data_IF_372780487405
#
_entry.id   IF_372780487405
#
_cell.length_a   1.000
_cell.length_b   1.000
_cell.length_c   1.000
_cell.angle_alpha   90.00
_cell.angle_beta   90.00
_cell.angle_gamma   90.00
#
_symmetry.space_group_name_H-M   'P 1'
#
loop_
_entity.id
_entity.type
_entity.pdbx_description
1 polymer ?
#
# COMPACT_ATOMS: atom_id res chain seq x y z
N UNK A 1 -0.10 -20.19 -8.49
CA UNK A 1 -0.72 -19.11 -7.88
C UNK A 1 -1.31 -19.32 -7.03
N UNK A 2 -1.80 -17.90 -6.83
CA UNK A 2 -2.37 -17.26 -5.46
C UNK A 2 -4.23 -17.95 -6.08
N UNK A 3 -5.15 -17.91 -5.21
CA UNK A 3 -6.16 -18.31 -5.52
C UNK A 3 -7.41 -16.79 -5.15
N UNK A 4 -6.34 -16.48 -4.18
CA UNK A 4 -7.05 -15.06 -3.58
C UNK A 4 -6.30 -14.34 -3.54
N UNK A 5 -7.30 -13.01 -4.31
CA UNK A 5 -6.43 -11.32 -3.86
C UNK A 5 -6.02 -11.24 -2.81
N UNK A 6 -4.78 -10.57 -2.90
CA UNK A 6 -4.43 -9.95 -1.52
C UNK A 6 -4.86 -8.46 -1.02
N UNK A 7 -6.24 -8.50 -1.70
CA UNK A 7 -6.68 -6.93 -1.28
C UNK A 7 -8.11 -7.72 -1.31
N UNK A 8 -8.85 -6.65 -0.88
CA UNK A 8 -10.09 -6.75 -0.74
C UNK A 8 -10.57 -6.00 -2.10
N UNK A 9 -11.03 -6.97 -3.22
CA UNK A 9 -11.48 -5.67 -4.89
C UNK A 9 -13.00 -4.66 -4.79
N UNK A 10 -13.35 -4.27 -3.48
CA UNK A 10 -13.61 -3.64 -3.94
C UNK A 10 -13.39 -2.27 -3.41
N UNK A 11 -12.62 -2.60 -2.38
CA UNK A 11 -11.98 -1.36 -1.48
C UNK A 11 -10.68 -1.05 -1.87
N UNK A 12 -9.76 -1.82 -1.94
CA UNK A 12 -8.09 -2.14 -2.76
C UNK A 12 -7.58 -2.42 -1.23
N UNK A 13 -8.35 -2.20 -0.16
CA UNK A 13 -7.68 -2.62 1.20
C UNK A 13 -6.71 -3.55 1.00
N UNK A 14 -5.84 -3.97 1.67
CA UNK A 14 -5.13 -5.53 1.79
C UNK A 14 -5.44 -6.37 2.91
N UNK A 15 -5.85 -7.35 2.34
CA UNK A 15 -6.64 -8.20 3.60
C UNK A 15 -5.94 -8.48 4.56
N UNK A 16 -6.49 -9.03 6.27
CA UNK A 16 -5.35 -9.34 7.26
C UNK A 16 -4.71 -10.31 6.79
N UNK A 17 -3.46 -10.54 7.11
CA UNK A 17 -2.37 -11.49 7.27
C UNK A 17 -1.81 -11.72 5.44
N UNK A 18 -2.44 -10.43 4.58
CA UNK A 18 -1.98 -10.52 3.07
C UNK A 18 -0.77 -10.59 2.87
N UNK A 19 -0.06 -11.30 2.23
CA UNK A 19 1.37 -10.82 1.71
C UNK A 19 1.77 -9.90 0.83
N UNK A 20 1.12 -8.65 0.85
CA UNK A 20 1.20 -7.83 0.75
C UNK A 20 1.73 -6.46 1.41
N UNK A 21 1.41 -6.93 3.00
CA UNK A 21 1.35 -6.01 4.14
C UNK A 21 2.92 -5.69 4.21
N UNK A 22 3.25 -4.56 4.30
CA UNK A 22 5.23 -4.76 4.90
C UNK A 22 6.10 -4.90 3.27
N UNK A 23 5.41 -5.01 2.56
CA UNK A 23 6.29 -5.74 2.12
C UNK A 23 6.92 -4.88 1.06
N UNK A 24 7.01 -3.40 0.75
CA UNK A 24 7.19 -2.87 -0.58
C UNK A 24 8.68 -2.32 -0.41
N UNK A 25 9.40 -2.35 -1.23
CA UNK A 25 10.87 -1.96 -1.41
C UNK A 25 10.95 -0.44 -0.89
N UNK A 26 12.38 -0.56 -0.46
CA UNK A 26 12.60 0.70 0.13
C UNK A 26 13.17 1.85 -1.07
N UNK A 27 12.36 2.94 -1.00
CA UNK A 27 12.37 3.97 -2.37
C UNK A 27 13.85 4.19 -2.60
N UNK A 28 14.34 4.05 -4.00
CA UNK A 28 15.55 4.71 -4.59
C UNK A 28 16.02 6.06 -4.14
N UNK A 29 16.90 6.06 -3.83
CA UNK A 29 18.21 7.34 -3.33
C UNK A 29 17.66 8.23 -4.74
N UNK A 30 17.44 8.21 -6.15
CA UNK A 30 17.25 9.27 -6.03
C UNK A 30 15.45 9.77 -6.45
N UNK A 31 15.04 9.13 -5.80
CA UNK A 31 13.07 9.81 -6.08
C UNK A 31 13.35 10.19 -4.30
N UNK A 32 14.62 10.43 -3.51
CA UNK A 32 13.97 11.01 -2.05
C UNK A 32 13.80 12.10 -1.94
N UNK A 33 13.53 12.97 -3.54
CA UNK A 33 12.72 14.28 -3.06
C UNK A 33 11.42 14.42 -3.37
N UNK A 34 10.72 13.22 -3.83
CA UNK A 34 9.43 12.95 -3.96
C UNK A 34 9.20 11.83 -3.17
N UNK A 35 8.88 11.91 -2.06
CA UNK A 35 8.33 10.64 -0.91
C UNK A 35 6.98 10.45 -1.53
N UNK A 36 6.09 9.23 -1.37
CA UNK A 36 4.99 8.51 -1.38
C UNK A 36 4.36 9.27 -0.44
N UNK A 37 3.68 10.75 -0.31
CA UNK A 37 3.19 10.76 0.95
C UNK A 37 1.13 10.96 0.74
N UNK A 38 0.70 10.40 -0.41
CA UNK A 38 -0.30 9.92 -0.24
C UNK A 38 -0.76 8.49 -0.99
N UNK A 39 -2.16 8.33 -0.94
CA UNK A 39 -2.71 6.97 -1.09
C UNK A 39 -4.06 6.92 -1.80
N UNK A 40 -4.81 6.08 -2.32
CA UNK A 40 -6.35 6.27 -2.58
C UNK A 40 -6.77 6.02 -0.92
N UNK A 41 -7.89 6.78 -0.70
CA UNK A 41 -8.91 6.08 -0.29
C UNK A 41 -10.13 5.25 -0.92
N UNK A 42 -11.03 4.57 0.13
CA UNK A 42 -12.15 3.73 -0.42
C UNK A 42 -12.82 4.37 -1.35
N UNK A 43 -12.91 5.74 -1.57
CA UNK A 43 -13.93 5.98 -2.24
C UNK A 43 -12.59 6.69 -3.60
N UNK A 44 -11.93 6.04 -3.74
CA UNK A 44 -10.92 6.67 -5.20
C UNK A 44 -10.58 7.98 -5.01
N UNK A 45 -9.95 8.48 -3.79
CA UNK A 45 -9.34 10.22 -3.84
C UNK A 45 -8.16 10.11 -2.94
N UNK A 46 -7.56 10.75 -3.05
CA UNK A 46 -6.08 10.80 -2.62
C UNK A 46 -6.12 11.46 -1.10
N UNK A 47 -5.41 10.40 -0.16
CA UNK A 47 -5.72 11.08 1.20
C UNK A 47 -4.10 11.22 1.66
N UNK A 48 -3.84 11.27 2.44
CA UNK A 48 -2.50 10.76 3.43
C UNK A 48 -1.93 9.47 3.47
N UNK A 49 -1.02 9.57 3.15
CA UNK A 49 -0.21 7.74 3.25
C UNK A 49 0.13 8.27 4.68
N UNK A 50 0.27 6.84 5.45
CA UNK A 50 0.82 6.87 6.72
C UNK A 50 1.68 5.25 6.81
N UNK A 51 2.73 5.16 6.73
CA UNK A 51 2.88 3.61 6.64
C UNK A 51 2.85 3.15 8.12
N UNK A 52 1.95 1.57 8.18
CA UNK A 52 1.55 1.30 9.11
C UNK A 52 2.82 0.32 9.15
N UNK A 53 3.65 -0.39 10.39
CA UNK A 53 4.17 -1.26 10.43
C UNK A 53 5.96 -1.08 10.30
N UNK A 54 6.46 -2.07 9.77
CA UNK A 54 7.80 -1.90 9.47
C UNK A 54 8.56 -1.27 7.76
N UNK A 55 7.66 -1.73 7.21
CA UNK A 55 7.46 -0.91 5.85
C UNK A 55 6.38 -0.61 5.22
N UNK A 56 6.47 0.16 3.73
CA UNK A 56 4.97 0.42 3.48
C UNK A 56 4.50 -0.93 2.58
N UNK A 57 2.78 -0.91 2.75
CA UNK A 57 2.37 -1.82 1.50
C UNK A 57 2.55 -1.84 -0.03
N UNK A 58 2.82 -2.91 -0.27
CA UNK A 58 2.18 -2.95 -1.94
C UNK A 58 1.12 -2.87 -2.10
N UNK A 59 0.74 -1.68 -2.97
CA UNK A 59 -0.05 -1.25 -3.59
C UNK A 59 -0.53 -0.15 -3.26
N UNK A 60 -1.96 0.53 -4.00
CA UNK A 60 -2.75 1.68 -3.68
C UNK A 60 -3.12 2.26 -2.26
N UNK A 61 -3.36 1.16 -1.05
CA UNK A 61 -4.00 2.04 -0.02
C UNK A 61 -2.70 0.79 1.35
N UNK A 62 -2.56 1.70 2.17
CA UNK A 62 -1.82 0.97 3.26
C UNK A 62 -2.86 0.66 4.19
N UNK A 63 -2.98 -1.14 5.21
CA UNK A 63 -3.83 -1.24 5.75
C UNK A 63 -3.49 -0.55 7.34
#
# INVERSE_FOLDING_TARGET
>A
TGATAPVDTTTLVPLAGSAVIDQAQASPSAASAYPVNYQLSTSYVGTARTANGAAADLGAIEK
#
